data_IF_733625444267
#
_entry.id   IF_733625444267
#
_cell.length_a   1.000
_cell.length_b   1.000
_cell.length_c   1.000
_cell.angle_alpha   90.00
_cell.angle_beta   90.00
_cell.angle_gamma   90.00
#
_symmetry.space_group_name_H-M   'P 1'
#
loop_
_entity.id
_entity.type
_entity.pdbx_description
1 polymer ?
#
# COMPACT_ATOMS: atom_id res chain seq x y z
N UNK A 1 8.40 7.28 15.66
CA UNK A 1 8.63 7.40 14.14
C UNK A 1 7.97 6.63 13.20
N UNK A 2 7.87 7.07 12.29
CA UNK A 2 6.73 6.56 11.10
C UNK A 2 7.56 5.63 10.42
N UNK A 3 7.82 5.05 9.18
CA UNK A 3 8.59 3.91 7.85
C UNK A 3 7.65 4.08 6.94
N UNK A 4 8.11 4.68 5.72
CA UNK A 4 7.83 4.10 4.43
C UNK A 4 8.37 2.88 4.25
N UNK A 5 8.04 1.91 3.80
CA UNK A 5 8.74 0.53 2.90
C UNK A 5 8.45 0.27 1.72
N UNK A 6 8.75 0.51 0.85
CA UNK A 6 8.71 0.64 -1.01
C UNK A 6 9.53 -0.74 -1.38
N UNK A 7 8.56 -1.67 -1.91
CA UNK A 7 9.57 -2.81 -2.97
C UNK A 7 8.52 -3.03 -4.10
N UNK A 8 9.68 -3.45 -4.96
CA UNK A 8 9.09 -3.61 -6.34
C UNK A 8 8.86 -4.85 -6.50
N UNK A 9 7.37 -5.55 -6.63
CA UNK A 9 7.29 -6.61 -7.01
C UNK A 9 7.05 -6.83 -8.51
N UNK A 10 8.61 -7.81 -8.76
CA UNK A 10 8.71 -8.44 -10.49
C UNK A 10 7.51 -8.75 -10.86
N UNK A 11 6.75 -9.71 -10.13
CA UNK A 11 5.61 -10.46 -10.95
C UNK A 11 4.22 -9.89 -11.43
N UNK A 12 4.28 -8.54 -10.78
CA UNK A 12 2.98 -7.35 -11.12
C UNK A 12 3.84 -6.48 -11.91
N UNK A 13 5.18 -6.04 -12.31
CA UNK A 13 5.91 -4.93 -12.25
C UNK A 13 5.83 -3.53 -11.78
N UNK A 14 4.83 -3.82 -10.58
CA UNK A 14 4.38 -2.49 -9.56
C UNK A 14 5.55 -2.32 -8.58
N UNK A 15 5.45 -0.92 -8.23
CA UNK A 15 5.70 -0.80 -6.67
C UNK A 15 4.88 -0.77 -5.84
N UNK A 16 5.24 -0.94 -4.45
CA UNK A 16 4.32 -1.62 -3.58
C UNK A 16 4.98 -0.59 -1.99
N UNK A 17 4.17 -0.27 -1.77
CA UNK A 17 4.50 0.47 -0.55
C UNK A 17 3.48 0.54 0.86
N UNK A 18 4.03 0.46 1.92
CA UNK A 18 3.77 0.43 2.90
C UNK A 18 3.95 1.36 4.59
N UNK A 19 3.34 1.77 4.64
CA UNK A 19 3.06 2.52 6.06
C UNK A 19 3.19 1.37 7.56
N UNK A 20 4.38 1.88 8.04
CA UNK A 20 4.42 1.26 9.36
C UNK A 20 3.09 1.16 9.93
N UNK A 21 2.74 2.59 10.38
CA UNK A 21 1.42 2.84 10.65
C UNK A 21 0.51 1.85 10.85
N UNK A 22 0.28 0.71 10.07
CA UNK A 22 -0.46 -0.16 9.56
C UNK A 22 0.19 -1.47 10.19
N UNK A 23 1.59 -1.43 11.05
CA UNK A 23 1.95 -2.30 11.42
C UNK A 23 1.78 -2.57 13.59
N UNK A 24 0.28 -3.05 13.78
CA UNK A 24 0.21 -3.12 14.98
C UNK A 24 0.89 -3.52 16.18
N UNK A 25 2.09 -3.88 15.69
CA UNK A 25 3.54 -4.50 16.85
C UNK A 25 4.23 -3.40 16.38
N UNK A 26 4.71 -2.38 15.82
CA UNK A 26 5.58 -1.81 15.56
C UNK A 26 5.42 -0.45 16.51
N UNK A 27 5.59 -0.85 17.46
CA UNK A 27 5.72 -0.10 18.48
C UNK A 27 6.68 1.26 19.16
N UNK A 28 8.00 0.62 18.69
CA UNK A 28 8.94 1.27 19.37
C UNK A 28 9.42 2.22 18.37
N UNK A 29 9.08 2.63 17.36
CA UNK A 29 9.08 3.82 15.88
C UNK A 29 10.87 3.53 15.95
N UNK A 30 11.66 2.71 15.98
CA UNK A 30 12.93 2.53 15.84
C UNK A 30 13.51 1.65 14.77
N UNK A 31 14.17 1.88 13.58
CA UNK A 31 13.98 0.68 12.29
C UNK A 31 14.58 -0.44 12.32
N UNK A 32 15.35 -0.21 13.25
CA UNK A 32 15.98 -1.70 14.26
C UNK A 32 15.10 -2.98 14.48
N UNK A 33 14.10 -2.37 14.59
CA UNK A 33 12.59 -3.39 15.24
C UNK A 33 11.52 -3.92 14.20
N UNK A 34 12.03 -3.09 12.62
CA UNK A 34 11.21 -3.59 11.33
C UNK A 34 11.02 -4.75 11.30
N UNK A 35 12.19 -5.75 10.90
CA UNK A 35 12.23 -6.77 10.71
C UNK A 35 11.00 -7.55 11.62
N UNK A 36 11.41 -7.38 13.52
CA UNK A 36 10.93 -8.25 14.17
C UNK A 36 9.13 -7.91 13.64
N UNK A 37 8.80 -6.83 13.48
CA UNK A 37 7.67 -6.38 13.54
C UNK A 37 6.85 -6.53 12.30
N UNK A 38 7.48 -6.77 11.10
CA UNK A 38 7.09 -7.63 9.83
C UNK A 38 6.81 -8.79 9.64
N UNK A 39 7.86 -9.41 10.57
CA UNK A 39 7.49 -11.31 11.07
C UNK A 39 6.19 -11.47 12.01
N UNK A 40 5.79 -10.34 12.60
CA UNK A 40 4.70 -10.21 13.52
C UNK A 40 3.65 -10.46 13.14
N UNK A 41 3.49 -9.93 11.83
CA UNK A 41 2.35 -9.58 11.02
C UNK A 41 2.17 -10.55 9.47
N UNK A 42 2.80 -11.66 9.04
CA UNK A 42 2.69 -12.63 8.18
C UNK A 42 1.92 -12.60 7.02
N UNK A 43 0.30 -12.45 7.38
CA UNK A 43 -0.46 -12.32 6.20
C UNK A 43 -0.62 -11.08 5.66
N UNK A 44 0.13 -9.56 6.32
CA UNK A 44 0.11 -8.24 5.57
C UNK A 44 0.79 -8.03 4.83
N UNK A 45 2.34 -8.78 5.23
CA UNK A 45 3.79 -9.20 4.39
C UNK A 45 3.17 -9.74 3.62
N UNK A 46 2.70 -10.98 3.15
CA UNK A 46 2.79 -11.44 2.14
C UNK A 46 1.74 -11.11 1.22
N UNK A 47 0.31 -10.33 1.63
CA UNK A 47 0.06 -9.70 0.73
C UNK A 47 0.08 -8.64 0.01
N UNK A 48 1.27 -7.58 0.25
CA UNK A 48 1.92 -6.55 0.43
C UNK A 48 2.84 -6.88 -0.85
N UNK A 49 3.74 -8.11 -0.57
CA UNK A 49 4.76 -8.77 -1.30
C UNK A 49 4.01 -9.43 -2.22
N UNK A 50 2.73 -9.84 -2.53
CA UNK A 50 2.22 -10.68 -3.44
C UNK A 50 2.79 -12.09 -3.37
N UNK A 51 3.52 -12.62 -2.72
CA UNK A 51 3.91 -13.73 -2.26
C UNK A 51 4.90 -14.35 -0.90
N UNK A 52 5.23 -15.51 -0.74
CA UNK A 52 6.23 -15.92 0.01
C UNK A 52 7.23 -15.30 0.52
N UNK A 53 7.00 -14.75 0.91
CA UNK A 53 8.64 -14.33 1.68
C UNK A 53 8.88 -14.36 3.02
N UNK A 54 10.65 -14.44 3.23
CA UNK A 54 10.83 -14.58 4.61
C UNK A 54 11.66 -13.42 4.74
N UNK A 55 11.62 -12.61 6.16
CA UNK A 55 12.12 -11.25 6.06
C UNK A 55 13.85 -11.19 7.15
N UNK A 56 14.72 -11.22 6.68
CA UNK A 56 15.78 -11.48 7.76
C UNK A 56 16.04 -10.05 8.68
N UNK A 57 16.35 -10.42 9.68
CA UNK A 57 16.69 -9.81 11.20
C UNK A 57 17.25 -8.51 10.62
N UNK A 58 18.17 -8.06 9.69
CA UNK A 58 18.71 -7.11 9.46
C UNK A 58 18.50 -5.82 8.76
N UNK A 59 18.53 -4.71 9.64
CA UNK A 59 18.19 -3.61 8.81
C UNK A 59 19.91 -3.53 8.10
N UNK A 60 20.40 -3.52 6.51
CA UNK A 60 21.62 -3.04 6.13
C UNK A 60 21.64 -1.65 5.80
N UNK A 61 22.72 -1.29 5.95
CA UNK A 61 23.40 0.22 5.91
C UNK A 61 23.56 -0.03 4.15
N UNK A 62 23.12 1.25 3.51
CA UNK A 62 22.87 1.29 2.10
C UNK A 62 24.37 1.31 1.44
N UNK A 63 25.19 0.11 0.92
CA UNK A 63 25.98 0.16 -0.39
C UNK A 63 25.24 0.39 -1.35
N UNK A 64 26.38 1.50 -1.64
CA UNK A 64 26.35 2.43 -3.22
C UNK A 64 25.72 1.44 -4.26
N UNK A 65 24.51 1.51 -5.21
CA UNK A 65 24.01 1.81 -6.51
C UNK A 65 23.98 0.26 -6.49
N UNK A 66 22.81 0.41 -6.88
CA UNK A 66 21.63 -1.34 -7.89
C UNK A 66 22.42 -2.11 -7.49
N UNK A 67 21.55 -3.05 -6.79
CA UNK A 67 21.58 -5.09 -6.71
C UNK A 67 20.52 -4.99 -7.63
N UNK A 68 20.24 -4.12 -8.82
CA UNK A 68 19.38 -4.85 -9.44
C UNK A 68 20.17 -6.97 -9.90
N UNK A 69 19.51 -7.95 -8.85
CA UNK A 69 19.89 -9.09 -8.88
C UNK A 69 20.21 -9.31 -7.78
N UNK A 70 19.02 -10.65 -7.04
CA UNK A 70 19.21 -11.30 -6.46
C UNK A 70 18.95 -10.78 -4.85
N UNK A 71 17.93 -10.77 -4.90
CA UNK A 71 17.29 -10.36 -3.20
C UNK A 71 16.60 -8.91 -3.36
N UNK A 72 15.40 -9.50 -3.07
CA UNK A 72 13.76 -8.50 -3.07
C UNK A 72 14.22 -7.67 -1.91
N UNK A 73 14.37 -6.99 -1.96
CA UNK A 73 14.93 -6.10 -0.63
C UNK A 73 13.74 -4.57 -0.60
N UNK A 74 13.86 -4.69 0.59
CA UNK A 74 12.47 -3.74 1.19
C UNK A 74 13.58 -2.69 1.43
N UNK A 75 13.64 -1.43 0.60
CA UNK A 75 13.88 0.02 0.69
C UNK A 75 12.85 0.67 2.00
N UNK A 76 13.62 0.85 3.51
CA UNK A 76 13.22 1.50 4.41
C UNK A 76 13.27 3.52 4.20
N UNK A 77 12.06 4.43 4.05
CA UNK A 77 12.42 5.44 4.11
C UNK A 77 11.55 6.22 5.45
N UNK A 78 12.55 7.18 6.34
CA UNK A 78 11.71 7.90 6.98
C UNK A 78 10.33 8.92 6.47
N UNK A 79 9.36 8.37 7.23
CA UNK A 79 7.70 9.06 7.31
C UNK A 79 7.56 9.50 8.08
N UNK A 80 7.54 11.58 7.92
CA UNK A 80 6.54 12.17 8.78
C UNK A 80 5.78 12.11 8.99
N UNK A 81 5.54 12.48 10.80
CA UNK A 81 4.24 12.16 11.28
C UNK A 81 3.02 12.56 10.54
N UNK A 82 3.47 13.83 9.80
CA UNK A 82 2.11 14.84 9.17
C UNK A 82 2.20 14.14 7.48
N UNK A 83 3.03 13.38 7.56
CA UNK A 83 2.51 12.53 5.62
C UNK A 83 2.15 11.83 5.65
N UNK A 84 0.91 12.11 5.01
CA UNK A 84 0.30 10.80 4.43
C UNK A 84 0.69 10.11 3.97
N UNK A 85 0.64 8.74 3.51
CA UNK A 85 0.93 8.05 2.61
C UNK A 85 -0.14 8.10 1.46
N UNK A 86 0.04 8.39 0.32
CA UNK A 86 -1.21 8.35 -0.75
C UNK A 86 -1.22 6.43 -1.17
N UNK A 87 -2.00 6.10 -1.28
CA UNK A 87 -2.10 4.55 -1.85
C UNK A 87 -1.61 3.35 -0.36
N UNK A 88 -3.21 2.51 -0.25
CA UNK A 88 -2.65 1.20 0.27
C UNK A 88 -2.94 0.38 -0.82
N UNK A 89 -2.10 -1.03 -0.95
CA UNK A 89 -2.20 -1.94 -1.84
C UNK A 89 -2.22 -1.84 -3.21
N UNK A 90 -3.87 -0.96 -3.62
CA UNK A 90 -3.59 -0.99 -5.05
C UNK A 90 -4.10 0.23 -5.54
N UNK A 91 -3.82 1.06 -4.98
CA UNK A 91 -3.76 2.76 -5.31
C UNK A 91 -2.47 2.98 -6.45
N UNK A 92 -2.97 3.11 -7.63
CA UNK A 92 -1.29 3.58 -8.29
C UNK A 92 -0.55 4.34 -7.77
N UNK A 93 0.77 4.28 -7.03
CA UNK A 93 0.80 5.66 -6.09
C UNK A 93 2.41 6.09 -7.74
N UNK A 94 2.70 5.59 -8.57
CA UNK A 94 3.38 6.11 -9.54
C UNK A 94 4.76 7.01 -9.57
N UNK A 95 3.56 8.05 -10.13
CA UNK A 95 4.35 9.75 -10.01
C UNK A 95 5.02 10.42 -8.16
N UNK A 96 4.00 9.54 -7.55
CA UNK A 96 4.26 10.17 -6.26
C UNK A 96 5.23 9.81 -5.57
N UNK A 97 5.42 8.34 -5.87
CA UNK A 97 6.34 7.53 -5.23
C UNK A 97 7.96 8.05 -6.00
N UNK A 98 8.08 8.37 -7.42
CA UNK A 98 9.09 8.35 -8.32
C UNK A 98 9.74 10.12 -7.58
N UNK A 99 8.70 11.18 -7.23
CA UNK A 99 8.84 12.15 -6.62
C UNK A 99 9.28 11.90 -5.02
N UNK A 100 8.80 11.31 -4.33
CA UNK A 100 9.27 10.89 -3.30
C UNK A 100 10.72 10.36 -3.02
N UNK A 101 11.01 8.91 -4.30
CA UNK A 101 12.23 8.58 -3.85
C UNK A 101 13.24 9.58 -5.07
N UNK A 102 13.15 10.50 -5.40
CA UNK A 102 14.06 11.27 -6.11
C UNK A 102 14.48 12.79 -5.05
N UNK A 103 13.55 13.08 -4.04
CA UNK A 103 13.85 13.51 -2.93
C UNK A 103 14.69 13.32 -1.42
N UNK A 104 14.25 11.92 -1.65
CA UNK A 104 14.47 10.88 -0.13
C UNK A 104 15.30 10.03 -0.55
N UNK A 105 16.52 10.07 0.52
CA UNK A 105 17.04 8.65 0.41
C UNK A 105 16.57 7.76 1.53
N UNK A 106 17.03 5.97 1.23
CA UNK A 106 16.43 5.36 2.18
C UNK A 106 17.54 5.18 3.39
N UNK A 107 16.53 5.24 4.57
CA UNK A 107 17.87 4.94 5.68
C UNK A 107 18.82 3.79 6.11
N UNK A 108 18.31 2.32 5.27
CA UNK A 108 18.27 0.97 5.19
C UNK A 108 17.58 0.31 4.84
N UNK A 109 17.94 -0.90 4.57
CA UNK A 109 17.25 -2.26 3.70
C UNK A 109 17.23 -3.48 4.68
N UNK A 110 15.80 -4.15 4.21
CA UNK A 110 15.46 -5.18 5.13
C UNK A 110 15.19 -6.17 3.87
N UNK A 111 16.29 -7.29 4.17
CA UNK A 111 16.17 -8.25 2.98
C UNK A 111 15.02 -9.20 3.40
N UNK A 112 14.26 -8.98 2.10
CA UNK A 112 13.71 -10.42 1.76
C UNK A 112 13.68 -11.06 0.73
N UNK A 113 13.64 -12.54 1.17
CA UNK A 113 13.65 -13.53 -0.02
C UNK A 113 12.53 -14.37 -0.22
N UNK A 114 12.48 -14.52 -1.38
CA UNK A 114 11.83 -15.43 -2.16
C UNK A 114 11.82 -17.09 -1.68
N UNK A 115 10.68 -17.44 -0.37
CA UNK A 115 10.91 -18.66 0.20
C UNK A 115 10.35 -19.85 -0.87
N UNK A 116 10.70 -20.83 -1.31
CA UNK A 116 10.90 -22.04 -2.15
C UNK A 116 9.89 -23.03 -0.79
N UNK A 117 9.04 -23.29 -0.57
CA UNK A 117 8.01 -24.11 0.99
C UNK A 117 7.15 -23.96 0.25
N UNK A 118 6.57 -25.32 0.49
CA UNK A 118 5.21 -26.03 0.31
C UNK A 118 3.89 -25.44 1.70
N UNK A 119 3.12 -24.84 1.49
CA UNK A 119 2.19 -24.03 2.09
C UNK A 119 1.91 -24.33 3.49
N UNK A 120 2.75 -23.28 4.60
CA UNK A 120 1.94 -23.50 5.55
C UNK A 120 0.61 -22.93 5.78
N UNK A 121 -1.03 -23.84 5.60
CA UNK A 121 -2.18 -23.33 5.07
C UNK A 121 -2.54 -22.14 5.70
N UNK A 122 -2.63 -22.08 6.77
CA UNK A 122 -3.20 -20.67 7.03
C UNK A 122 -3.25 -19.54 6.26
N UNK A 123 -1.32 -19.00 5.48
CA UNK A 123 -1.56 -17.44 5.36
C UNK A 123 -1.88 -17.61 3.69
N UNK A 124 -1.95 -18.53 2.97
CA UNK A 124 -1.98 -19.26 1.88
C UNK A 124 -3.61 -19.23 1.37
N UNK A 125 -4.44 -19.80 2.78
CA UNK A 125 -5.38 -19.90 2.62
C UNK A 125 -6.06 -18.55 2.13
N UNK A 126 -5.87 -18.00 3.27
CA UNK A 126 -6.59 -16.09 2.59
C UNK A 126 -5.98 -15.49 2.06
N UNK A 127 -4.82 -15.18 1.24
CA UNK A 127 -4.71 -15.03 -0.23
C UNK A 127 -5.42 -16.17 -1.13
N UNK A 128 -5.73 -17.19 -1.12
CA UNK A 128 -6.29 -18.67 -1.80
C UNK A 128 -8.13 -17.75 -1.96
N UNK A 129 -8.17 -17.43 -0.87
CA UNK A 129 -10.08 -16.85 -0.71
C UNK A 129 -9.81 -15.73 -1.50
N UNK A 130 -9.11 -14.65 -1.47
CA UNK A 130 -9.03 -13.49 -1.96
C UNK A 130 -8.87 -13.80 -3.84
N UNK A 131 -7.85 -14.51 -3.89
CA UNK A 131 -8.13 -14.48 -5.58
C UNK A 131 -9.03 -15.05 -5.90
N UNK A 132 -9.82 -16.34 -5.56
CA UNK A 132 -10.59 -16.83 -5.80
C UNK A 132 -11.98 -15.80 -5.53
N UNK A 133 -12.45 -14.51 -4.65
CA UNK A 133 -13.21 -13.88 -4.74
C UNK A 133 -12.81 -12.34 -4.70
N UNK A 134 -12.43 -11.66 -5.83
CA UNK A 134 -11.24 -10.34 -6.02
C UNK A 134 -12.53 -9.28 -5.32
N UNK A 135 -13.54 -9.39 -5.34
CA UNK A 135 -14.59 -8.36 -5.37
C UNK A 135 -15.55 -8.57 -4.00
N UNK A 136 -14.70 -9.23 -3.26
CA UNK A 136 -15.70 -9.50 -1.73
C UNK A 136 -16.19 -8.26 -1.12
N UNK A 137 -17.73 -7.89 -1.18
CA UNK A 137 -18.18 -7.01 -0.30
C UNK A 137 -17.54 -6.56 1.16
N UNK A 138 -17.37 -7.80 1.80
CA UNK A 138 -16.61 -7.41 3.40
C UNK A 138 -15.08 -6.70 2.76
N UNK A 139 -14.51 -6.58 1.36
CA UNK A 139 -13.24 -6.03 1.53
C UNK A 139 -13.23 -4.80 1.68
N UNK A 140 -12.21 -3.71 2.77
CA UNK A 140 -12.28 -2.66 2.84
C UNK A 140 -11.99 -1.33 1.72
N UNK A 141 -11.49 -2.35 0.77
CA UNK A 141 -11.25 -1.51 -0.74
C UNK A 141 -12.47 -1.22 -1.45
N UNK A 142 -13.17 -2.85 -1.61
CA UNK A 142 -14.30 -2.90 -2.16
C UNK A 142 -15.09 -1.67 -1.49
N UNK A 143 -15.55 -1.75 0.33
CA UNK A 143 -16.48 -0.85 0.63
C UNK A 143 -16.24 0.87 0.31
N UNK A 144 -14.91 0.88 0.25
CA UNK A 144 -14.36 2.15 0.02
C UNK A 144 -14.87 2.82 -1.56
N UNK A 145 -14.29 1.88 -2.11
CA UNK A 145 -14.90 2.05 -3.73
C UNK A 145 -16.46 2.10 -4.16
N UNK A 146 -17.17 1.40 -3.46
CA UNK A 146 -18.62 1.61 -3.55
C UNK A 146 -19.14 3.11 -3.00
N UNK A 147 -18.50 3.36 -1.73
CA UNK A 147 -18.50 4.07 -0.93
C UNK A 147 -18.41 6.11 -2.04
N UNK A 148 -17.43 5.80 -2.49
CA UNK A 148 -16.91 6.70 -3.44
C UNK A 148 -17.54 6.84 -4.53
N UNK A 149 -18.23 5.64 -4.81
CA UNK A 149 -19.23 5.69 -6.10
C UNK A 149 -20.61 6.22 -5.47
N UNK A 150 -20.72 5.69 -4.77
CA UNK A 150 -22.22 6.26 -3.67
C UNK A 150 -22.14 8.13 -3.46
N UNK A 151 -21.16 8.30 -3.46
CA UNK A 151 -20.75 10.11 -3.04
C UNK A 151 -20.75 10.45 -4.67
N UNK A 152 -19.80 10.18 -5.31
CA UNK A 152 -19.79 10.66 -6.82
C UNK A 152 -21.30 10.71 -7.18
N UNK A 153 -22.27 9.85 -7.03
CA UNK A 153 -23.69 9.64 -7.75
C UNK A 153 -24.20 11.21 -6.99
N UNK A 154 -23.98 11.11 -5.41
CA UNK A 154 -24.55 12.35 -4.92
C UNK A 154 -24.44 13.57 -5.62
N UNK A 155 -23.30 13.64 -5.64
CA UNK A 155 -22.64 14.92 -6.11
C UNK A 155 -23.07 15.40 -7.71
N UNK A 156 -23.10 13.98 -8.67
CA UNK A 156 -23.73 14.36 -10.14
C UNK A 156 -25.57 14.50 -9.73
N UNK A 157 -26.34 14.06 -8.90
CA UNK A 157 -27.56 14.30 -8.89
C UNK A 157 -27.79 15.73 -8.23
N UNK A 158 -26.91 15.88 -7.50
CA UNK A 158 -27.10 17.92 -6.39
C UNK A 158 -26.41 18.30 -8.17
N UNK A 159 -25.72 18.88 -8.74
CA UNK A 159 -25.68 18.99 -9.62
C UNK A 159 -26.80 19.50 -10.68
N UNK A 160 -27.14 18.02 -11.62
CA UNK A 160 -28.07 18.11 -11.79
C UNK A 160 -29.25 19.08 -11.92
N UNK A 161 -29.95 18.74 -9.85
CA UNK A 161 -31.02 19.54 -9.45
C UNK A 161 -30.92 21.47 -9.52
N UNK A 162 -29.20 21.66 -8.95
CA UNK A 162 -29.35 22.83 -9.28
C UNK A 162 -28.97 23.70 -10.59
N UNK A 163 -28.56 22.94 -11.55
CA UNK A 163 -28.80 23.24 -13.08
C UNK A 163 -30.25 23.26 -13.45
N UNK A 164 -31.12 22.19 -13.21
CA UNK A 164 -32.35 22.24 -13.33
C UNK A 164 -33.35 23.77 -12.69
N UNK A 165 -33.21 23.66 -11.19
CA UNK A 165 -33.54 25.43 -10.90
C UNK A 165 -33.39 26.58 -11.49
N UNK A 166 -31.58 26.71 -11.78
CA UNK A 166 -31.48 27.32 -12.39
C UNK A 166 -31.99 27.51 -13.53
N UNK A 167 -32.24 27.11 -14.65
CA UNK A 167 -32.93 26.78 -15.74
C UNK A 167 -34.39 27.15 -15.41
N UNK A 168 -34.68 26.97 -14.45
CA UNK A 168 -36.30 26.77 -14.47
C UNK A 168 -36.58 28.42 -13.90
N UNK A 169 -35.61 28.87 -12.68
CA UNK A 169 -35.45 30.72 -12.78
C UNK A 169 -35.62 31.79 -13.61
N UNK A 170 -34.27 31.32 -14.74
CA UNK A 170 -34.56 31.45 -16.22
C UNK A 170 -35.50 32.14 -17.00
N UNK A 171 -36.45 31.10 -16.66
CA UNK A 171 -37.62 31.09 -18.04
C UNK A 171 -39.03 31.26 -17.36
N UNK A 172 -38.90 31.87 -15.64
CA UNK A 172 -39.78 32.55 -15.19
C UNK A 172 -40.00 34.15 -14.97
N UNK A 173 -38.91 34.79 -15.34
CA UNK A 173 -38.41 36.31 -15.73
C UNK A 173 -38.31 36.57 -16.94
N UNK A 174 -38.69 35.80 -17.90
CA UNK A 174 -38.96 36.13 -19.44
C UNK A 174 -40.91 36.32 -19.78
#
# INVERSE_FOLDING_TARGET
MRFLLTFHCEATGQWRCLDTALLPAFRSGRAEDLPAALRAEPELVMRWLLGRYEIADALVPATTAAQTGQGDAIAVYPLGADRAVIGFENAYNGAWLEIFLLENRPIGFVAAHKRQVLPAGGAMASLKIRAARPLHASDQACHLTVSRIIEHRQIWAEQRREGADRVAALTEES
#
